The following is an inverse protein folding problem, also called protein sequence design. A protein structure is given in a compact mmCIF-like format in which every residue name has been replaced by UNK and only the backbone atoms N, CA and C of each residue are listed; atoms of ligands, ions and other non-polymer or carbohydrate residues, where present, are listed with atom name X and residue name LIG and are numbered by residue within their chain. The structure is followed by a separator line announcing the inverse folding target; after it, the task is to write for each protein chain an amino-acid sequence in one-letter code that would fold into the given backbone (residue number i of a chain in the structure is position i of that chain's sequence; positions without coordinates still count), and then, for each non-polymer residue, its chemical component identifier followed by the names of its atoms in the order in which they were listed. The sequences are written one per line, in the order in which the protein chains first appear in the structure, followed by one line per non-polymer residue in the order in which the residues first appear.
data_IF_788184342364
#
_entry.id   IF_788184342364
#
_cell.length_a   1.000
_cell.length_b   1.000
_cell.length_c   1.000
_cell.angle_alpha   90.00
_cell.angle_beta   90.00
_cell.angle_gamma   90.00
#
_symmetry.space_group_name_H-M   'P 1'
#
loop_
_entity.id
_entity.type
_entity.pdbx_description
1 polymer ?
#
# COMPACT_ATOMS: atom_id res chain seq x y z
N UNK A 1 -25.80 1.17 12.70
CA UNK A 1 -26.69 2.37 14.24
C UNK A 1 -27.07 1.32 15.08
N UNK A 2 -28.59 0.62 14.98
CA UNK A 2 -29.40 -0.07 15.28
C UNK A 2 -29.33 -0.66 16.41
N UNK A 3 -27.83 -1.37 15.92
CA UNK A 3 -26.91 -2.58 16.90
C UNK A 3 -26.20 -2.22 18.44
N UNK A 4 -25.62 -1.07 17.76
CA UNK A 4 -24.80 -0.02 18.70
C UNK A 4 -25.88 -0.13 20.18
N UNK A 5 -27.10 0.11 19.70
CA UNK A 5 -28.29 0.58 20.74
C UNK A 5 -28.25 -0.64 21.69
N UNK A 6 -28.43 -1.51 21.07
CA UNK A 6 -28.99 -3.04 21.32
C UNK A 6 -27.74 -3.92 22.17
N UNK A 7 -26.29 -3.38 22.09
CA UNK A 7 -25.72 -4.14 22.81
C UNK A 7 -25.18 -3.89 24.15
N UNK A 8 -25.50 -5.08 24.50
CA UNK A 8 -25.09 -4.65 26.16
C UNK A 8 -23.60 -5.61 26.74
N UNK A 9 -22.66 -4.58 26.87
CA UNK A 9 -21.31 -4.91 27.14
C UNK A 9 -21.31 -6.19 28.35
N UNK A 10 -20.84 -7.89 27.20
CA UNK A 10 -21.02 -9.04 28.26
C UNK A 10 -19.92 -8.76 29.26
N UNK A 11 -18.94 -7.79 29.13
CA UNK A 11 -17.74 -8.33 30.17
C UNK A 11 -17.02 -9.47 30.14
N UNK A 12 -17.37 -10.80 29.38
CA UNK A 12 -16.95 -12.49 28.78
C UNK A 12 -15.32 -11.66 28.14
N UNK A 13 -15.46 -10.85 27.34
CA UNK A 13 -14.31 -10.71 26.35
C UNK A 13 -12.96 -10.19 27.02
N UNK A 14 -11.78 -11.15 27.23
CA UNK A 14 -10.51 -10.94 27.31
C UNK A 14 -10.13 -10.34 25.81
N UNK A 15 -9.12 -9.04 25.81
CA UNK A 15 -8.76 -8.85 24.70
C UNK A 15 -7.34 -8.71 25.07
N UNK A 16 -6.81 -9.47 26.36
CA UNK A 16 -5.26 -9.44 26.79
C UNK A 16 -4.70 -9.63 25.92
N UNK A 17 -4.64 -11.25 25.03
CA UNK A 17 -4.49 -11.89 24.36
C UNK A 17 -3.89 -11.46 22.70
N UNK A 18 -5.15 -10.95 22.52
CA UNK A 18 -5.00 -9.78 21.22
C UNK A 18 -4.61 -9.06 21.39
N UNK A 19 -4.19 -8.29 22.47
CA UNK A 19 -3.41 -7.41 22.58
C UNK A 19 -1.45 -8.06 22.21
N UNK A 20 -1.27 -8.46 23.04
CA UNK A 20 0.01 -9.34 23.24
C UNK A 20 0.58 -9.70 22.07
N UNK A 21 -0.65 -9.94 21.19
CA UNK A 21 -0.14 -10.78 19.71
C UNK A 21 0.26 -9.46 18.94
N UNK A 22 -0.74 -8.24 19.28
CA UNK A 22 -0.59 -6.79 18.22
C UNK A 22 0.70 -6.16 19.15
N UNK A 23 0.51 -6.30 20.13
CA UNK A 23 2.41 -5.55 20.16
C UNK A 23 3.69 -6.58 20.05
N UNK A 24 3.84 -7.98 20.05
CA UNK A 24 4.55 -8.94 19.30
C UNK A 24 4.98 -8.39 18.38
N UNK A 25 3.69 -8.35 17.09
CA UNK A 25 3.94 -8.11 15.66
C UNK A 25 4.22 -6.68 15.46
N UNK A 26 4.06 -5.65 16.19
CA UNK A 26 4.55 -4.10 16.10
C UNK A 26 6.27 -4.61 16.85
N UNK A 27 6.06 -4.81 17.55
CA UNK A 27 7.75 -4.63 17.78
C UNK A 27 8.74 -5.89 16.35
N UNK A 28 8.23 -6.73 15.94
CA UNK A 28 8.75 -7.76 15.13
C UNK A 28 8.93 -6.87 13.80
N UNK A 29 7.52 -5.86 13.68
CA UNK A 29 7.88 -4.45 12.10
C UNK A 29 8.86 -3.95 12.23
N UNK A 30 8.92 -3.23 13.52
CA UNK A 30 9.93 -2.15 14.28
C UNK A 30 11.65 -2.72 14.11
N UNK A 31 11.86 -4.28 14.57
CA UNK A 31 12.82 -4.60 13.93
C UNK A 31 13.17 -4.79 12.89
N UNK A 32 12.25 -4.98 12.06
CA UNK A 32 12.73 -5.33 10.53
C UNK A 32 12.59 -4.14 9.90
N UNK A 33 12.11 -3.09 9.88
CA UNK A 33 12.27 -1.39 9.51
C UNK A 33 13.45 -0.81 9.88
N UNK A 34 13.75 -1.55 10.95
CA UNK A 34 15.56 -0.65 11.37
C UNK A 34 16.77 -1.50 9.85
N UNK A 35 16.31 -2.37 9.50
CA UNK A 35 17.53 -2.58 8.11
C UNK A 35 17.45 -2.11 7.02
N UNK A 36 18.31 -0.73 7.12
CA UNK A 36 18.39 0.31 6.22
C UNK A 36 19.32 -0.12 4.79
N UNK A 37 19.44 -1.37 4.59
CA UNK A 37 19.86 -1.83 3.16
C UNK A 37 19.65 -1.38 2.12
N UNK A 38 20.10 -1.94 1.12
CA UNK A 38 19.65 -1.65 -0.14
C UNK A 38 20.24 -2.65 -1.42
N UNK A 39 19.39 -3.32 -2.08
CA UNK A 39 18.22 -2.81 -2.17
C UNK A 39 16.97 -2.78 -1.04
N UNK A 40 16.03 -1.40 -1.46
CA UNK A 40 15.29 -1.11 -0.25
C UNK A 40 14.47 -2.36 0.34
N UNK A 41 14.39 -2.56 1.93
CA UNK A 41 13.85 -3.88 2.59
C UNK A 41 12.22 -3.21 2.48
N UNK A 42 11.65 -3.76 2.36
CA UNK A 42 9.84 -2.91 2.50
C UNK A 42 9.36 -2.85 3.34
N UNK A 43 9.77 -3.51 4.99
CA UNK A 43 9.42 -2.99 6.14
C UNK A 43 10.20 -1.54 6.07
N UNK A 44 11.25 -1.48 6.15
CA UNK A 44 12.29 -0.23 5.89
C UNK A 44 11.23 1.13 5.22
N UNK A 45 10.91 0.84 3.87
CA UNK A 45 10.06 1.45 3.05
C UNK A 45 8.81 1.74 3.80
N UNK A 46 7.72 1.00 4.29
CA UNK A 46 6.86 0.99 4.89
C UNK A 46 6.91 2.14 6.12
N UNK A 47 8.08 2.34 7.04
CA UNK A 47 7.91 3.04 8.14
C UNK A 47 8.31 4.41 7.62
N UNK A 48 9.61 4.74 6.03
CA UNK A 48 9.57 5.80 5.74
C UNK A 48 8.61 6.73 5.25
N UNK A 49 7.77 5.82 4.44
CA UNK A 49 6.09 6.00 3.92
C UNK A 49 5.37 6.70 5.32
N UNK A 50 5.64 5.83 6.39
CA UNK A 50 4.36 6.66 7.60
C UNK A 50 4.93 7.65 7.93
N UNK A 51 6.40 8.17 7.80
CA UNK A 51 7.19 8.74 8.78
C UNK A 51 6.96 10.23 7.72
N UNK A 52 6.94 10.23 6.74
CA UNK A 52 6.59 11.64 5.46
C UNK A 52 5.20 11.71 5.38
N UNK A 53 4.22 10.96 5.64
CA UNK A 53 2.72 10.96 5.59
C UNK A 53 2.32 11.79 7.05
N UNK A 54 1.33 13.10 6.56
CA UNK A 54 0.82 13.67 7.45
C UNK A 54 -0.57 12.39 8.53
N UNK A 55 -0.86 12.73 9.74
CA UNK A 55 -2.01 11.29 10.31
C UNK A 55 -3.35 11.44 9.18
N UNK A 56 -3.72 12.23 8.45
CA UNK A 56 -4.96 12.45 7.53
C UNK A 56 -4.41 12.33 6.31
N UNK A 57 -3.07 12.22 5.95
CA UNK A 57 -2.42 12.05 4.40
C UNK A 57 -3.63 10.41 3.88
N UNK A 58 -3.69 10.53 2.30
CA UNK A 58 -4.14 9.48 2.26
C UNK A 58 -3.30 8.83 1.12
N UNK A 59 -2.74 6.86 1.63
CA UNK A 59 -2.31 6.30 0.62
C UNK A 59 -3.44 5.34 -0.13
N UNK A 60 -2.97 5.50 -1.30
CA UNK A 60 -3.47 4.63 -2.54
C UNK A 60 -2.90 3.59 -3.19
N UNK A 61 -2.76 1.94 -2.64
CA UNK A 61 -2.47 1.10 -2.70
C UNK A 61 -2.70 0.38 -3.94
N UNK A 62 -2.08 0.40 -5.02
CA UNK A 62 -1.87 -0.53 -6.10
C UNK A 62 -1.77 -1.75 -5.78
N UNK A 63 -1.90 -2.52 -6.61
CA UNK A 63 -1.73 -4.24 -6.29
C UNK A 63 -0.47 -5.20 -6.75
N UNK A 64 0.17 -5.75 -6.12
CA UNK A 64 1.24 -5.55 -6.06
C UNK A 64 2.20 -6.77 -4.66
N UNK A 65 3.23 -7.21 -4.42
CA UNK A 65 3.76 -7.86 -3.66
C UNK A 65 4.04 -6.95 -2.13
N UNK A 66 4.35 -6.07 -2.76
CA UNK A 66 4.59 -4.80 -1.30
C UNK A 66 3.00 -4.17 -0.77
N UNK A 67 1.95 -4.63 -1.34
CA UNK A 67 0.99 -4.48 -0.78
C UNK A 67 0.93 -5.11 0.73
N UNK A 68 1.27 -6.10 0.95
CA UNK A 68 1.25 -7.25 1.80
C UNK A 68 2.00 -6.31 3.02
N UNK A 69 3.25 -5.67 2.86
CA UNK A 69 4.38 -4.78 3.65
C UNK A 69 3.18 -3.74 4.37
N UNK A 70 2.51 -2.84 3.21
CA UNK A 70 2.06 -2.28 3.98
C UNK A 70 0.77 -2.09 4.59
N UNK A 71 0.15 -3.28 4.43
CA UNK A 71 -1.44 -3.82 4.75
C UNK A 71 -1.03 -4.59 6.06
N UNK A 72 -0.15 -4.87 6.88
CA UNK A 72 0.70 -5.39 7.90
C UNK A 72 1.46 -5.01 8.71
N UNK A 73 2.16 -4.01 8.10
CA UNK A 73 3.23 -2.42 8.79
C UNK A 73 2.57 -1.24 8.87
N UNK A 74 1.59 -0.76 7.69
CA UNK A 74 1.42 0.63 7.82
C UNK A 74 0.49 0.91 9.16
N UNK A 75 0.63 2.13 9.87
CA UNK A 75 -0.20 2.64 11.25
C UNK A 75 -1.22 3.53 10.23
N UNK A 76 -2.26 3.33 10.35
CA UNK A 76 -3.17 4.22 9.57
C UNK A 76 -3.96 4.50 11.07
N UNK A 77 -3.76 6.37 11.35
CA UNK A 77 -4.36 7.19 12.37
C UNK A 77 -5.91 7.36 12.31
N UNK A 78 -6.55 7.61 11.20
CA UNK A 78 -7.77 8.07 10.40
C UNK A 78 -8.60 7.07 9.45
N UNK A 79 -9.38 7.24 9.63
CA UNK A 79 -10.26 6.04 9.10
C UNK A 79 -10.27 6.59 7.76
N UNK A 80 -9.97 6.11 6.41
CA UNK A 80 -9.95 5.88 4.83
C UNK A 80 -8.79 6.91 4.64
N UNK A 81 -7.79 6.58 5.17
CA UNK A 81 -6.16 6.72 5.02
C UNK A 81 -5.76 5.89 4.53
N UNK A 82 -5.67 4.94 4.13
CA UNK A 82 -4.92 3.66 3.59
C UNK A 82 -6.19 3.54 2.85
N UNK A 83 -5.97 3.36 1.13
CA UNK A 83 -7.02 2.39 0.42
C UNK A 83 -6.45 1.21 -0.58
N UNK A 84 -6.38 0.65 -0.74
CA UNK A 84 -6.74 -1.24 -0.74
C UNK A 84 -7.73 -1.57 -1.45
N UNK A 85 -7.57 -2.25 -2.44
CA UNK A 85 -8.65 -3.40 -3.42
C UNK A 85 -7.90 -4.40 -3.31
N UNK A 86 -8.79 -5.18 -2.71
CA UNK A 86 -8.87 -6.46 -2.45
C UNK A 86 -9.54 -7.50 -3.39
N UNK A 87 -10.78 -7.03 -3.43
CA UNK A 87 -12.11 -8.05 -4.20
C UNK A 87 -11.68 -8.61 -5.42
N UNK A 88 -10.81 -7.71 -6.59
CA UNK A 88 -10.69 -7.87 -7.71
C UNK A 88 -9.07 -8.02 -7.61
N UNK A 89 -8.57 -7.05 -7.09
CA UNK A 89 -6.71 -6.71 -6.90
C UNK A 89 -6.08 -6.47 -8.18
N UNK A 90 -7.18 -5.07 -8.50
CA UNK A 90 -7.01 -4.83 -9.77
C UNK A 90 -5.31 -3.84 -9.69
N UNK A 91 -4.42 -4.39 -11.12
CA UNK A 91 -3.16 -3.83 -11.00
C UNK A 91 -3.73 -2.34 -12.04
N UNK A 92 -2.73 -1.63 -11.91
CA UNK A 92 -3.09 0.00 -12.37
C UNK A 92 -4.14 0.66 -11.51
N UNK A 93 -4.77 0.42 -10.13
CA UNK A 93 -6.01 0.65 -9.35
C UNK A 93 -5.26 2.42 -8.53
N UNK A 94 -3.87 1.90 -8.29
CA UNK A 94 -3.17 2.76 -7.18
C UNK A 94 -3.29 4.57 -7.57
N UNK A 95 -2.84 4.85 -9.09
CA UNK A 95 -3.26 5.81 -9.85
C UNK A 95 -4.17 6.76 -9.79
N UNK A 96 -5.54 6.18 -10.21
CA UNK A 96 -6.45 6.54 -9.97
C UNK A 96 -7.22 6.71 -9.04
N UNK A 97 -7.15 5.85 -8.22
CA UNK A 97 -7.63 6.14 -7.27
C UNK A 97 -6.98 7.36 -6.11
N UNK A 98 -5.65 7.46 -6.14
CA UNK A 98 -5.26 8.86 -5.81
C UNK A 98 -5.70 9.87 -6.66
N UNK A 99 -5.46 9.90 -8.02
CA UNK A 99 -6.33 11.20 -8.23
C UNK A 99 -8.02 10.97 -8.13
N UNK A 100 -8.76 10.45 -7.37
CA UNK A 100 -9.97 10.52 -7.44
C UNK A 100 -9.91 11.04 -5.91
N UNK A 101 -9.12 10.89 -5.01
CA UNK A 101 -8.77 11.07 -3.53
C UNK A 101 -8.14 12.28 -3.67
N UNK A 102 -7.31 13.03 -4.68
CA UNK A 102 -6.79 14.25 -4.75
C UNK A 102 -7.96 15.27 -4.74
N UNK A 103 -9.08 14.79 -5.64
CA UNK A 103 -9.86 15.74 -5.80
C UNK A 103 -11.04 15.83 -4.83
N UNK A 104 -11.06 15.23 -4.32
CA UNK A 104 -12.43 15.25 -3.25
C UNK A 104 -11.64 15.60 -1.79
N UNK A 105 -10.50 15.86 -1.53
CA UNK A 105 -9.82 16.11 -0.65
C UNK A 105 -8.62 17.24 -1.03
N UNK A 106 -8.24 18.52 -1.82
CA UNK A 106 -7.22 19.00 -2.05
C UNK A 106 -6.65 19.73 -1.15
N UNK A 107 -7.12 19.39 0.12
CA UNK A 107 -5.79 19.77 1.31
C UNK A 107 -5.61 18.66 2.09
N UNK A 108 -5.33 17.97 1.56
CA UNK A 108 -4.64 16.20 2.30
C UNK A 108 -3.87 16.00 1.14
N UNK A 109 -2.74 15.71 1.67
CA UNK A 109 -1.48 15.03 1.14
C UNK A 109 -1.91 13.73 0.57
N UNK A 110 -1.84 13.49 -0.72
CA UNK A 110 -2.10 11.90 -1.47
C UNK A 110 -1.05 11.16 -2.11
N UNK A 111 -0.53 10.29 -1.74
CA UNK A 111 0.18 9.46 -2.21
C UNK A 111 -0.38 8.19 -2.86
N UNK A 112 0.23 8.16 -4.47
CA UNK A 112 -0.16 6.37 -4.87
C UNK A 112 0.98 6.04 -4.68
N UNK A 113 0.95 4.47 -4.69
CA UNK A 113 1.98 3.27 -3.79
C UNK A 113 1.44 2.56 -5.15
N UNK A 114 2.68 2.27 -6.13
CA UNK A 114 2.32 1.43 -7.56
C UNK A 114 3.50 0.93 -7.42
N UNK A 115 3.39 -0.29 -8.04
CA UNK A 115 4.78 -1.54 -8.47
C UNK A 115 4.60 -0.72 -9.84
N UNK A 116 6.04 -1.12 -10.80
CA UNK A 116 6.66 -1.07 -11.64
C UNK A 116 5.36 -1.40 -12.59
N UNK A 117 4.89 -2.65 -12.62
CA UNK A 117 4.03 -3.25 -13.89
C UNK A 117 2.82 -2.35 -13.03
N UNK A 118 2.46 -2.07 -12.43
CA UNK A 118 0.99 -1.52 -11.91
C UNK A 118 0.79 0.08 -12.46
N UNK A 119 2.11 0.65 -11.95
CA UNK A 119 1.92 2.01 -12.63
C UNK A 119 2.05 1.93 -14.34
N UNK A 120 2.96 1.29 -14.87
CA UNK A 120 2.87 1.21 -16.39
C UNK A 120 1.08 1.04 -17.15
N UNK A 121 0.11 0.31 -16.05
CA UNK A 121 -0.97 -0.12 -16.53
C UNK A 121 -1.87 1.05 -17.03
N UNK A 122 -1.87 1.53 -16.36
CA UNK A 122 -2.44 3.35 -16.19
C UNK A 122 -1.54 4.42 -16.31
N UNK A 123 -0.36 4.39 -16.56
CA UNK A 123 0.43 5.48 -16.56
C UNK A 123 0.20 6.62 -17.63
N UNK A 124 -0.46 6.65 -18.41
CA UNK A 124 -1.35 8.15 -19.36
C UNK A 124 -2.03 8.86 -18.78
N UNK A 125 -2.89 8.42 -17.33
CA UNK A 125 -3.35 9.12 -16.05
C UNK A 125 -2.43 10.21 -15.86
N UNK A 126 -1.15 10.06 -15.89
CA UNK A 126 -0.56 11.30 -15.68
C UNK A 126 -0.40 12.72 -16.30
N UNK A 127 -0.75 12.69 -17.17
CA UNK A 127 -1.07 13.46 -17.65
C UNK A 127 -2.70 14.54 -17.62
N UNK A 128 -3.67 13.62 -17.23
CA UNK A 128 -4.81 13.63 -16.61
C UNK A 128 -4.47 14.66 -15.02
N UNK A 129 -3.62 14.08 -14.56
CA UNK A 129 -3.35 14.82 -13.37
C UNK A 129 -2.94 16.12 -13.34
N UNK A 130 -1.84 16.04 -14.44
CA UNK A 130 -1.45 17.36 -14.83
C UNK A 130 -2.32 18.19 -14.80
N UNK A 131 -3.15 17.85 -15.65
CA UNK A 131 -3.81 18.88 -16.58
C UNK A 131 -5.33 19.23 -15.43
N UNK A 132 -5.06 18.76 -15.00
CA UNK A 132 -6.38 18.95 -13.61
C UNK A 132 -5.98 19.60 -12.01
N UNK A 133 -4.69 19.68 -12.45
CA UNK A 133 -3.75 20.49 -11.24
C UNK A 133 -3.88 19.87 -10.17
N UNK A 134 -3.34 18.27 -10.11
CA UNK A 134 -3.75 17.99 -8.79
C UNK A 134 -2.58 17.94 -8.27
N UNK A 135 -2.55 18.11 -6.50
CA UNK A 135 -1.93 18.00 -5.58
C UNK A 135 -1.41 16.27 -5.16
N UNK A 136 -0.84 15.28 -6.08
CA UNK A 136 -0.30 13.98 -5.10
C UNK A 136 1.09 13.48 -5.27
N UNK A 137 1.86 12.77 -4.71
CA UNK A 137 2.92 11.83 -4.84
C UNK A 137 2.81 10.28 -5.60
N UNK A 138 3.44 10.26 -6.71
CA UNK A 138 3.61 9.20 -7.08
C UNK A 138 5.12 8.10 -6.66
N UNK A 139 4.47 7.28 -6.03
CA UNK A 139 5.95 6.49 -5.46
C UNK A 139 5.75 4.69 -6.21
N UNK A 140 6.75 4.65 -6.96
CA UNK A 140 6.82 3.53 -7.74
C UNK A 140 7.80 2.87 -7.15
N UNK A 141 7.59 1.23 -6.83
CA UNK A 141 8.15 0.35 -6.60
C UNK A 141 8.42 -0.63 -7.44
N UNK A 142 10.03 -0.41 -7.95
CA UNK A 142 10.55 -1.22 -9.15
C UNK A 142 11.39 -2.25 -8.87
N UNK A 143 10.89 -3.55 -9.43
CA UNK A 143 11.57 -4.42 -9.23
C UNK A 143 11.72 -5.67 -11.10
N UNK A 144 11.12 -4.72 -11.92
CA UNK A 144 11.11 -5.41 -13.38
C UNK A 144 10.89 -6.31 -13.47
N UNK A 145 9.62 -6.74 -12.78
CA UNK A 145 8.43 -8.19 -12.32
C UNK A 145 7.31 -8.25 -12.21
N UNK A 146 6.40 -9.18 -12.41
CA UNK A 146 5.67 -9.09 -11.76
C UNK A 146 5.58 -10.16 -10.27
N UNK A 147 6.02 -9.78 -9.85
CA UNK A 147 6.19 -10.03 -8.59
C UNK A 147 5.23 -11.23 -7.67
N UNK A 148 4.61 -10.53 -7.37
CA UNK A 148 3.10 -11.71 -7.05
C UNK A 148 3.18 -13.42 -7.91
N UNK A 149 2.63 -12.80 -9.07
CA UNK A 149 2.48 -14.02 -9.98
C UNK A 149 3.95 -14.97 -10.10
N UNK A 150 4.97 -14.69 -9.93
CA UNK A 150 6.22 -15.34 -9.41
C UNK A 150 6.23 -15.95 -8.61
N UNK A 151 5.68 -15.28 -7.38
CA UNK A 151 5.28 -15.92 -6.29
C UNK A 151 4.76 -16.40 -5.79
N UNK A 152 3.38 -16.84 -6.77
CA UNK A 152 2.49 -17.79 -7.30
C UNK A 152 2.75 -19.04 -7.98
N UNK A 153 3.23 -19.04 -8.79
CA UNK A 153 4.37 -19.76 -9.53
C UNK A 153 4.81 -21.00 -9.15
N UNK A 154 6.38 -19.96 -8.16
CA UNK A 154 6.58 -20.64 -7.55
C UNK A 154 6.19 -22.09 -6.26
N UNK A 155 5.14 -21.33 -6.01
CA UNK A 155 4.34 -22.22 -4.46
C UNK A 155 3.25 -23.39 -5.38
N UNK A 156 3.66 -22.65 -6.89
CA UNK A 156 2.62 -23.83 -7.65
C UNK A 156 3.61 -25.03 -8.13
N UNK A 157 4.85 -24.64 -7.95
CA UNK A 157 5.64 -25.54 -8.92
C UNK A 157 5.92 -25.48 -10.19
N UNK A 158 5.37 -24.35 -10.58
CA UNK A 158 5.65 -24.08 -11.85
C UNK A 158 7.10 -23.47 -11.94
N UNK A 159 7.78 -23.66 -13.51
CA UNK A 159 9.17 -22.75 -13.82
C UNK A 159 8.58 -21.14 -13.99
N UNK A 160 9.30 -20.25 -13.16
CA UNK A 160 9.76 -18.93 -14.06
C UNK A 160 9.45 -18.72 -15.20
N UNK A 161 8.44 -18.23 -16.02
CA UNK A 161 8.32 -17.82 -17.33
C UNK A 161 7.49 -16.61 -18.02
N UNK A 162 8.14 -15.43 -18.48
CA UNK A 162 6.92 -14.81 -19.06
C UNK A 162 7.16 -13.24 -17.30
N UNK A 163 7.81 -12.91 -16.50
CA UNK A 163 7.43 -12.45 -15.45
C UNK A 163 8.16 -10.96 -15.62
N UNK A 164 9.54 -11.24 -16.41
CA UNK A 164 10.57 -10.12 -16.30
C UNK A 164 10.22 -8.85 -17.52
N UNK A 165 10.57 -8.09 -17.29
CA UNK A 165 10.51 -6.98 -18.39
C UNK A 165 11.24 -6.12 -18.03
N UNK A 166 11.42 -5.18 -19.19
CA UNK A 166 12.58 -3.81 -18.79
C UNK A 166 11.52 -2.85 -18.36
N UNK A 167 11.86 -1.60 -17.64
CA UNK A 167 10.95 -0.54 -17.43
C UNK A 167 11.62 0.88 -18.14
N UNK A 168 11.09 1.68 -18.46
CA UNK A 168 11.51 3.27 -18.65
C UNK A 168 12.25 3.74 -17.59
N UNK A 169 12.81 5.10 -17.38
CA UNK A 169 13.75 5.78 -16.52
C UNK A 169 11.93 6.36 -16.05
N UNK A 170 11.87 6.22 -15.18
CA UNK A 170 10.28 6.63 -14.64
C UNK A 170 10.70 8.24 -13.93
N UNK A 171 12.11 8.75 -14.07
CA UNK A 171 12.63 10.12 -13.27
C UNK A 171 12.98 11.35 -14.25
N UNK A 172 13.44 10.53 -15.03
CA UNK A 172 13.67 11.40 -16.54
C UNK A 172 12.79 12.41 -17.46
#
# INVERSE_FOLDING_TARGET
WQIKKDIVPSGKWSLDHMLGYRKAEVEHTDRLAADDRFPIFPPHLVQQVRDCMPEDGINCLDNGVYKIWFARGYTAYLPNTVLLDNALATMGAGLPSAMMSAMLYPERKVMAICGDGGFMMNSQEMETAVRLGLDLTVLILRDDSYGMIRWKQANMGFKDFGLTYGNPDFVA
#
